data_IF_114957625345
#
_entry.id   IF_114957625345
#
_cell.length_a   1.000
_cell.length_b   1.000
_cell.length_c   1.000
_cell.angle_alpha   90.00
_cell.angle_beta   90.00
_cell.angle_gamma   90.00
#
_symmetry.space_group_name_H-M   'P 1'
#
loop_
_entity.id
_entity.type
_entity.pdbx_description
1 polymer ?
#
# COMPACT_ATOMS: atom_id res chain seq x y z
N UNK A 1 -22.23 25.18 35.69
CA UNK A 1 -21.15 25.09 34.18
C UNK A 1 -19.70 24.97 34.20
N UNK A 2 -19.25 23.64 34.74
CA UNK A 2 -17.41 24.35 34.77
C UNK A 2 -16.72 24.25 33.59
N UNK A 3 -16.15 25.19 33.49
CA UNK A 3 -15.29 25.47 31.95
C UNK A 3 -14.19 24.60 32.16
N UNK A 4 -14.25 24.03 31.31
CA UNK A 4 -12.94 23.07 30.76
C UNK A 4 -11.86 23.95 30.49
N UNK A 5 -10.78 24.18 31.09
CA UNK A 5 -9.47 25.36 30.73
C UNK A 5 -8.76 24.21 29.87
N UNK A 6 -8.70 24.37 28.39
CA UNK A 6 -8.34 23.62 27.68
C UNK A 6 -6.70 23.97 27.49
N UNK A 7 -5.71 23.66 28.53
CA UNK A 7 -4.27 23.84 28.23
C UNK A 7 -3.83 23.91 26.60
N UNK A 8 -3.48 24.67 26.12
CA UNK A 8 -3.16 24.84 24.64
C UNK A 8 -1.55 24.34 24.89
N UNK A 9 -0.62 23.20 24.41
CA UNK A 9 0.64 23.08 24.10
C UNK A 9 1.26 23.82 23.39
N UNK A 10 2.31 24.06 24.26
CA UNK A 10 3.44 25.02 22.84
C UNK A 10 3.34 24.48 21.64
N UNK A 11 3.48 25.34 20.39
CA UNK A 11 4.25 24.29 19.02
C UNK A 11 5.48 23.85 19.32
N UNK A 12 6.44 24.49 20.33
CA UNK A 12 7.73 23.67 20.22
C UNK A 12 7.81 22.44 21.29
N UNK A 13 6.43 21.84 22.05
CA UNK A 13 6.40 20.65 22.14
C UNK A 13 5.53 19.65 21.28
N UNK A 14 4.80 20.52 20.64
CA UNK A 14 3.51 19.20 19.23
C UNK A 14 4.59 18.89 18.65
N UNK A 15 5.48 19.76 18.03
CA UNK A 15 6.30 19.01 16.92
C UNK A 15 6.88 17.66 17.00
N UNK A 16 8.13 18.30 18.05
CA UNK A 16 8.75 16.77 18.81
C UNK A 16 7.68 15.73 19.29
N UNK A 17 7.06 16.16 19.89
CA UNK A 17 5.93 14.56 20.21
C UNK A 17 4.99 14.18 18.99
N UNK A 18 5.00 14.75 18.13
CA UNK A 18 4.16 14.27 17.00
C UNK A 18 4.94 13.42 16.12
N UNK A 19 6.58 13.82 15.81
CA UNK A 19 7.53 13.30 15.46
C UNK A 19 7.71 11.76 16.37
N UNK A 20 7.78 11.92 17.44
CA UNK A 20 8.04 10.48 18.21
C UNK A 20 6.94 9.97 18.02
N UNK A 21 5.30 9.91 17.89
CA UNK A 21 4.78 9.29 17.38
C UNK A 21 4.47 8.73 16.09
N UNK A 22 5.14 9.79 15.26
CA UNK A 22 5.25 9.20 13.99
C UNK A 22 6.04 7.89 13.57
N UNK A 23 7.77 8.39 14.15
CA UNK A 23 8.89 7.57 14.02
C UNK A 23 8.17 6.72 15.07
N UNK A 24 7.88 6.12 16.28
CA UNK A 24 7.49 4.89 16.86
C UNK A 24 5.98 4.22 15.74
N UNK A 25 4.92 4.75 15.14
CA UNK A 25 4.00 4.20 14.46
C UNK A 25 4.74 3.92 12.89
N UNK A 26 5.65 4.14 12.51
CA UNK A 26 6.22 3.83 11.11
C UNK A 26 7.57 2.60 11.95
N UNK A 27 7.81 2.87 13.19
CA UNK A 27 8.74 1.67 12.85
C UNK A 27 7.89 0.89 13.47
N UNK A 28 7.17 0.46 14.55
CA UNK A 28 6.18 -0.60 14.38
C UNK A 28 5.73 -1.11 13.28
N UNK A 29 5.24 -0.65 12.19
CA UNK A 29 4.79 -0.82 11.11
C UNK A 29 5.88 -1.53 10.03
N UNK A 30 7.35 -1.43 10.20
CA UNK A 30 8.10 -2.11 8.89
C UNK A 30 9.02 -2.91 10.09
N UNK A 31 8.92 -2.77 11.45
CA UNK A 31 8.97 -3.78 12.43
C UNK A 31 9.20 -5.44 11.71
N UNK A 32 9.51 -6.50 11.28
CA UNK A 32 9.90 -7.94 11.12
C UNK A 32 8.77 -7.45 10.00
N UNK A 33 8.67 -7.24 8.92
CA UNK A 33 8.01 -7.20 7.87
C UNK A 33 8.13 -8.71 7.07
N UNK A 34 9.16 -9.55 7.41
CA UNK A 34 9.13 -10.62 6.73
C UNK A 34 8.67 -11.55 7.72
N UNK A 35 7.87 -11.36 8.57
CA UNK A 35 7.10 -11.99 9.73
C UNK A 35 6.81 -13.46 9.07
N UNK A 36 6.08 -13.82 8.30
CA UNK A 36 5.43 -14.80 7.41
C UNK A 36 6.86 -15.63 6.60
N UNK A 37 8.01 -15.38 6.54
CA UNK A 37 9.30 -15.99 5.88
C UNK A 37 8.73 -15.98 4.84
N UNK A 38 8.08 -15.15 4.04
CA UNK A 38 7.84 -15.69 2.44
C UNK A 38 6.65 -16.88 2.25
N UNK A 39 6.06 -17.31 3.42
CA UNK A 39 5.14 -18.55 2.97
C UNK A 39 3.59 -18.19 2.61
N UNK A 40 3.13 -16.62 2.46
CA UNK A 40 1.87 -16.42 2.62
C UNK A 40 0.62 -17.09 2.72
N UNK A 41 0.99 -16.41 4.13
CA UNK A 41 0.13 -17.81 5.46
C UNK A 41 -1.33 -17.04 5.08
N UNK A 42 -1.21 -15.43 4.80
CA UNK A 42 -2.78 -14.83 4.24
C UNK A 42 -3.02 -15.18 2.95
N UNK A 43 -3.77 -15.66 3.11
CA UNK A 43 -4.86 -15.69 1.39
C UNK A 43 -4.70 -14.90 1.22
N UNK A 44 -4.95 -13.86 1.44
CA UNK A 44 -5.15 -12.59 0.12
C UNK A 44 -3.87 -11.74 0.28
N UNK A 45 -3.09 -11.94 0.71
CA UNK A 45 -1.24 -11.52 0.29
C UNK A 45 -1.18 -12.46 -0.08
N UNK A 46 -1.08 -14.24 -0.54
CA UNK A 46 -0.73 -14.89 -1.37
C UNK A 46 -1.61 -14.66 -2.52
N UNK A 47 -2.27 -14.58 -2.34
CA UNK A 47 -2.96 -14.32 -3.54
C UNK A 47 -2.88 -12.79 -4.65
N UNK A 48 -2.17 -11.90 -3.64
CA UNK A 48 -1.56 -10.53 -4.29
C UNK A 48 -0.15 -11.27 -5.01
N UNK A 49 0.59 -11.49 -4.10
CA UNK A 49 1.48 -12.26 -4.72
C UNK A 49 2.07 -13.26 -6.24
N UNK A 50 0.97 -14.03 -5.77
CA UNK A 50 0.57 -15.04 -6.92
C UNK A 50 0.48 -14.46 -8.05
N UNK A 51 -1.62 -14.04 -8.12
CA UNK A 51 -2.26 -13.65 -9.18
C UNK A 51 -1.88 -12.21 -9.30
N UNK A 52 -1.52 -11.11 -8.82
CA UNK A 52 -1.51 -10.26 -9.43
C UNK A 52 -0.33 -9.44 -9.99
N UNK A 53 0.69 -9.85 -8.47
CA UNK A 53 1.79 -9.20 -9.02
C UNK A 53 2.76 -9.71 -10.28
N UNK A 54 2.20 -10.99 -10.25
CA UNK A 54 2.78 -11.60 -12.01
C UNK A 54 2.12 -11.06 -13.06
N UNK A 55 1.09 -10.17 -13.08
CA UNK A 55 0.20 -9.93 -14.40
C UNK A 55 1.12 -8.02 -13.88
N UNK A 56 1.18 -7.87 -13.42
CA UNK A 56 2.26 -6.07 -13.39
C UNK A 56 3.56 -5.71 -14.12
N UNK A 57 3.50 -5.21 -15.55
CA UNK A 57 4.36 -5.10 -15.95
C UNK A 57 4.18 -3.23 -16.13
N UNK A 58 5.56 -2.99 -16.59
CA UNK A 58 5.46 -1.28 -17.41
C UNK A 58 5.33 -1.24 -18.47
N UNK A 59 4.26 -0.47 -18.96
CA UNK A 59 3.76 -0.24 -19.96
C UNK A 59 5.04 0.42 -21.01
N UNK A 60 4.70 0.12 -22.05
CA UNK A 60 5.67 0.50 -23.66
C UNK A 60 4.90 1.30 -23.85
N UNK A 61 4.10 2.04 -23.55
CA UNK A 61 3.88 3.67 -24.01
C UNK A 61 2.86 4.22 -22.91
N UNK A 62 2.99 5.41 -23.35
CA UNK A 62 1.93 6.52 -22.49
C UNK A 62 0.48 6.30 -22.33
N UNK A 63 0.64 6.03 -23.63
CA UNK A 63 -1.22 5.66 -24.50
C UNK A 63 -1.79 4.69 -23.56
N UNK A 64 -0.75 3.66 -23.79
CA UNK A 64 -1.27 2.03 -22.82
C UNK A 64 -1.10 2.44 -21.18
N UNK A 65 -0.62 2.98 -20.63
CA UNK A 65 -0.55 3.47 -19.07
C UNK A 65 -1.72 3.95 -18.74
N UNK A 66 -1.76 4.93 -19.78
CA UNK A 66 -3.44 6.13 -19.59
C UNK A 66 -4.95 5.10 -19.58
N UNK A 67 -4.76 4.39 -20.32
CA UNK A 67 -6.24 3.61 -20.89
C UNK A 67 -6.10 2.30 -19.34
N UNK A 68 -7.22 2.52 -19.01
CA UNK A 68 -7.51 1.65 -17.99
C UNK A 68 -7.78 -0.17 -18.18
N UNK A 69 -8.26 -0.04 -19.23
CA UNK A 69 -8.60 -1.35 -20.19
C UNK A 69 -7.18 -2.08 -20.68
N UNK A 70 -6.23 -1.15 -20.91
CA UNK A 70 -5.14 -1.75 -21.71
C UNK A 70 -3.74 -1.47 -20.99
N UNK A 71 -3.56 -0.59 -19.76
CA UNK A 71 -2.66 -0.64 -18.63
C UNK A 71 -2.63 -1.87 -17.93
N UNK A 72 -0.70 -2.19 -18.28
CA UNK A 72 -0.82 -3.85 -17.45
C UNK A 72 -0.26 -3.51 -15.94
N UNK A 73 -0.10 -2.27 -15.73
CA UNK A 73 -0.50 -1.65 -14.39
C UNK A 73 -1.39 -1.33 -13.70
N UNK A 74 -2.72 -1.84 -14.16
CA UNK A 74 -3.87 -2.06 -13.95
C UNK A 74 -4.18 -3.04 -13.14
N UNK A 75 -4.37 -3.09 -11.67
CA UNK A 75 -4.70 -4.54 -10.98
C UNK A 75 -6.23 -4.99 -10.97
N UNK A 76 -6.80 -3.88 -11.37
CA UNK A 76 -8.48 -4.13 -11.60
C UNK A 76 -9.18 -4.82 -12.61
N UNK A 77 -8.01 -4.89 -13.80
CA UNK A 77 -8.37 -5.11 -15.10
C UNK A 77 -7.62 -6.50 -15.36
N UNK A 78 -8.42 -7.71 -16.05
CA UNK A 78 -7.34 -8.57 -16.55
C UNK A 78 -7.08 -8.24 -17.92
N UNK A 79 -5.83 -8.11 -18.20
CA UNK A 79 -5.78 -7.62 -19.76
C UNK A 79 -5.65 -9.39 -20.42
N UNK A 80 -5.81 -10.61 -20.10
CA UNK A 80 -5.99 -12.21 -20.90
C UNK A 80 -7.02 -12.25 -21.16
N UNK A 81 -8.05 -12.29 -19.93
CA UNK A 81 -9.08 -12.13 -19.90
C UNK A 81 -10.34 -11.17 -20.51
N UNK A 82 -9.82 -9.94 -20.58
CA UNK A 82 -10.44 -8.98 -21.50
C UNK A 82 -11.55 -8.39 -20.27
N UNK A 83 -11.56 -8.33 -18.99
CA UNK A 83 -12.98 -8.29 -18.02
C UNK A 83 -12.47 -7.80 -16.49
N UNK A 84 -13.53 -7.22 -16.20
CA UNK A 84 -12.96 -6.57 -14.79
C UNK A 84 -12.59 -7.53 -13.46
N UNK A 85 -11.55 -7.42 -12.33
CA UNK A 85 -10.91 -8.72 -11.84
C UNK A 85 -11.45 -7.72 -10.74
N UNK A 86 -11.92 -7.97 -9.30
CA UNK A 86 -11.75 -7.85 -7.98
C UNK A 86 -10.61 -7.58 -7.48
N UNK A 87 -9.41 -6.47 -7.24
CA UNK A 87 -8.41 -6.46 -6.61
C UNK A 87 -8.51 -5.94 -4.64
N UNK A 88 -8.36 -7.14 -3.65
CA UNK A 88 -8.84 -6.32 -2.59
C UNK A 88 -7.69 -5.78 -1.52
N UNK A 89 -6.72 -5.14 -2.21
CA UNK A 89 -5.72 -3.90 -1.95
C UNK A 89 -5.53 -2.95 -3.07
N UNK A 90 -4.64 -1.79 -2.07
CA UNK A 90 -4.35 -1.02 -3.37
C UNK A 90 -3.41 -0.90 -4.00
N UNK A 91 -3.43 -0.08 -5.39
CA UNK A 91 -2.19 0.21 -6.01
C UNK A 91 -0.80 0.18 -5.24
N UNK A 92 -0.39 1.36 -4.57
CA UNK A 92 0.96 1.08 -3.55
C UNK A 92 1.48 -0.21 -3.16
N UNK A 93 0.92 -0.88 -2.37
CA UNK A 93 1.40 -2.57 -1.62
C UNK A 93 1.51 -3.38 -2.70
N UNK A 94 0.61 -2.73 -3.98
CA UNK A 94 1.46 -4.12 -4.92
C UNK A 94 2.06 -3.57 -5.83
N UNK A 95 2.58 -2.39 -5.88
CA UNK A 95 3.87 -2.21 -6.48
C UNK A 95 5.50 -2.25 -5.96
N UNK A 96 4.58 -1.56 -4.30
CA UNK A 96 5.99 -2.18 -3.63
C UNK A 96 6.60 -3.42 -3.78
N UNK A 97 5.21 -4.56 -3.22
CA UNK A 97 5.53 -6.02 -3.53
C UNK A 97 6.44 -6.07 -5.19
N UNK A 98 6.00 -5.48 -6.26
CA UNK A 98 6.40 -6.69 -7.57
C UNK A 98 7.76 -5.79 -7.44
N UNK A 99 8.19 -4.27 -7.23
CA UNK A 99 9.43 -3.81 -6.26
C UNK A 99 10.80 -4.38 -5.84
N UNK A 100 9.97 -5.13 -4.72
CA UNK A 100 10.83 -5.66 -3.76
C UNK A 100 10.98 -7.32 -3.73
N UNK A 101 10.50 -7.90 -4.79
CA UNK A 101 10.31 -9.31 -5.18
C UNK A 101 10.95 -9.52 -6.12
#
# INVERSE_FOLDING_TARGET
MTQSSSRQLSRRVVFPLLLIVLLAGFGLRVWNLNFDRGIGSHPDERSTACFYATTIALPASWDEFRDPQRSPMNPLWDLQQQRPRSFTYGHLPLYMGVAMG
#
